data_IF_647611041587
#
_entry.id   IF_647611041587
#
_cell.length_a   1.000
_cell.length_b   1.000
_cell.length_c   1.000
_cell.angle_alpha   90.00
_cell.angle_beta   90.00
_cell.angle_gamma   90.00
#
_symmetry.space_group_name_H-M   'P 1'
#
loop_
_entity.id
_entity.type
_entity.pdbx_description
1 polymer ?
#
# COMPACT_ATOMS: atom_id res chain seq x y z
N UNK A 1 17.30 6.01 -20.08
CA UNK A 1 17.64 5.50 -18.99
C UNK A 1 17.44 3.95 -18.73
N UNK A 2 15.96 3.95 -18.20
CA UNK A 2 14.99 2.68 -17.66
C UNK A 2 15.06 1.37 -19.21
N UNK A 3 15.55 1.80 -20.43
CA UNK A 3 15.33 0.56 -21.71
C UNK A 3 16.83 0.25 -21.15
N UNK A 4 17.84 1.31 -20.85
CA UNK A 4 19.17 0.81 -20.86
C UNK A 4 19.70 -0.30 -19.52
N UNK A 5 18.85 0.30 -18.57
CA UNK A 5 18.47 -0.50 -16.94
C UNK A 5 18.10 -2.41 -17.36
N UNK A 6 16.77 -1.86 -18.33
CA UNK A 6 16.45 -3.32 -18.66
C UNK A 6 17.09 -4.02 -20.10
N UNK A 7 17.88 -3.58 -20.49
CA UNK A 7 18.72 -4.02 -21.33
C UNK A 7 19.94 -5.10 -20.76
N UNK A 8 20.43 -4.25 -20.20
CA UNK A 8 21.58 -4.94 -19.10
C UNK A 8 21.40 -6.08 -18.31
N UNK A 9 19.97 -5.86 -17.81
CA UNK A 9 19.44 -6.74 -16.65
C UNK A 9 19.15 -8.15 -17.47
N UNK A 10 18.49 -7.99 -19.03
CA UNK A 10 18.36 -8.88 -19.66
C UNK A 10 19.47 -9.69 -20.38
N UNK A 11 20.63 -9.12 -20.79
CA UNK A 11 21.65 -10.01 -20.63
C UNK A 11 22.53 -10.62 -19.55
N UNK A 12 22.75 -10.39 -18.44
CA UNK A 12 22.33 -11.38 -17.30
C UNK A 12 22.16 -12.62 -17.43
N UNK A 13 23.18 -13.39 -17.30
CA UNK A 13 23.11 -14.96 -17.08
C UNK A 13 22.88 -15.17 -15.33
N UNK A 14 21.62 -15.34 -14.91
CA UNK A 14 21.27 -16.00 -13.55
C UNK A 14 20.85 -16.92 -13.01
N UNK A 15 20.25 -18.10 -12.88
CA UNK A 15 19.23 -18.80 -11.71
C UNK A 15 18.23 -17.73 -11.35
N UNK A 16 17.50 -17.28 -12.16
CA UNK A 16 17.18 -15.54 -11.52
C UNK A 16 16.00 -16.19 -10.56
N UNK A 17 15.92 -16.62 -9.51
CA UNK A 17 14.52 -17.12 -9.13
C UNK A 17 13.56 -15.89 -9.10
N UNK A 18 12.55 -15.75 -9.10
CA UNK A 18 11.95 -14.63 -9.13
C UNK A 18 11.33 -14.20 -7.61
N UNK A 19 12.05 -13.34 -7.38
CA UNK A 19 12.38 -12.57 -6.29
C UNK A 19 12.76 -11.11 -7.01
N UNK A 20 11.74 -10.17 -7.19
CA UNK A 20 12.53 -9.22 -7.57
C UNK A 20 12.11 -8.18 -6.91
N UNK A 21 13.17 -7.50 -6.31
CA UNK A 21 13.14 -5.68 -5.95
C UNK A 21 15.08 -5.13 -6.07
N UNK A 22 14.81 -4.57 -6.52
CA UNK A 22 16.09 -3.06 -6.99
C UNK A 22 15.82 -2.68 -5.87
N UNK A 23 16.81 -2.56 -4.86
CA UNK A 23 17.32 -1.33 -4.24
C UNK A 23 16.54 0.06 -4.24
N UNK A 24 16.32 0.10 -5.64
CA UNK A 24 15.63 1.30 -6.33
C UNK A 24 14.15 1.19 -6.25
N UNK A 25 13.34 2.17 -5.83
CA UNK A 25 12.21 2.71 -5.75
C UNK A 25 10.88 1.82 -6.22
N UNK A 26 10.20 1.85 -5.14
CA UNK A 26 8.65 1.18 -6.02
C UNK A 26 7.56 1.95 -6.49
N UNK A 27 7.34 2.17 -7.78
CA UNK A 27 6.74 3.92 -8.17
C UNK A 27 5.14 2.76 -8.22
N UNK A 28 4.64 2.85 -6.91
CA UNK A 28 2.85 2.86 -6.51
C UNK A 28 2.41 3.82 -6.37
N UNK A 29 1.86 4.90 -6.86
CA UNK A 29 0.78 6.46 -6.59
C UNK A 29 -0.08 5.66 -5.94
N UNK A 30 -0.81 5.45 -4.69
CA UNK A 30 -1.65 5.20 -4.06
C UNK A 30 -2.56 6.68 -3.74
N UNK A 31 -3.81 7.20 -3.51
CA UNK A 31 -4.40 8.53 -3.15
C UNK A 31 -5.83 7.98 -2.09
N UNK A 32 -6.17 8.06 -1.32
CA UNK A 32 -7.39 8.64 -0.77
C UNK A 32 -7.66 10.03 -0.67
N UNK A 33 -9.33 10.10 -0.45
CA UNK A 33 -9.65 10.95 -0.74
C UNK A 33 -11.27 11.18 0.25
N UNK A 34 -11.44 12.12 1.10
CA UNK A 34 -12.32 12.36 1.68
C UNK A 34 -13.30 13.77 1.17
N UNK A 35 -14.11 13.90 0.26
CA UNK A 35 -15.56 14.93 -0.18
C UNK A 35 -16.64 14.71 0.78
N UNK A 36 -16.91 15.88 1.01
CA UNK A 36 -18.34 16.03 1.65
C UNK A 36 -19.39 17.10 0.79
N UNK A 37 -19.89 15.89 0.01
CA UNK A 37 -21.17 16.75 -0.76
C UNK A 37 -22.53 16.66 -0.34
N UNK A 38 -22.45 16.72 0.95
CA UNK A 38 -23.95 16.83 2.08
C UNK A 38 -23.77 15.35 2.76
N UNK A 39 -22.51 14.34 2.50
CA UNK A 39 -23.13 13.00 3.08
C UNK A 39 -21.30 12.68 2.96
N UNK A 40 -20.50 12.12 3.70
CA UNK A 40 -19.12 11.26 3.13
C UNK A 40 -19.11 10.47 2.19
N UNK A 41 -18.55 11.36 1.28
CA UNK A 41 -18.14 9.88 0.32
C UNK A 41 -16.65 10.31 -0.14
N UNK A 42 -16.31 8.84 0.17
CA UNK A 42 -15.03 8.36 0.16
C UNK A 42 -14.30 7.91 -1.45
N UNK A 43 -12.97 8.15 -1.67
CA UNK A 43 -12.30 7.68 -3.30
C UNK A 43 -11.18 7.01 -2.99
N UNK A 44 -10.86 6.07 -3.10
CA UNK A 44 -9.47 5.97 -3.49
C UNK A 44 -8.95 5.27 -5.17
N UNK A 45 -7.72 5.99 -5.16
CA UNK A 45 -7.14 5.68 -6.76
C UNK A 45 -5.97 5.10 -6.66
N UNK A 46 -5.57 4.10 -7.28
CA UNK A 46 -4.03 3.74 -7.18
C UNK A 46 -3.52 3.36 -8.91
N UNK A 47 -2.20 4.01 -9.08
CA UNK A 47 -2.03 3.54 -10.22
C UNK A 47 -0.05 2.95 -9.90
N UNK A 48 0.48 2.00 -10.69
CA UNK A 48 1.28 1.78 -10.58
C UNK A 48 2.12 1.12 -12.20
N UNK A 49 3.39 0.91 -12.49
CA UNK A 49 3.71 -0.07 -13.09
C UNK A 49 4.41 -1.46 -13.15
N UNK A 50 4.18 -1.32 -11.74
CA UNK A 50 4.51 -2.75 -10.69
C UNK A 50 5.61 -2.80 -11.00
N UNK A 51 6.08 -4.12 -10.44
CA UNK A 51 7.63 -4.38 -10.09
C UNK A 51 8.58 -4.50 -11.27
N UNK A 52 9.62 -3.34 -10.93
CA UNK A 52 10.59 -3.90 -12.35
C UNK A 52 10.70 -5.08 -12.43
N UNK A 53 11.12 -5.15 -14.08
CA UNK A 53 11.43 -6.18 -14.91
C UNK A 53 10.26 -8.01 -14.56
N UNK A 54 9.65 -7.11 -14.05
CA UNK A 54 8.12 -8.49 -13.62
C UNK A 54 7.87 -9.16 -14.66
N UNK A 55 7.64 -10.25 -14.83
CA UNK A 55 7.24 -11.45 -16.04
C UNK A 55 6.21 -10.46 -16.86
N UNK A 56 6.25 -10.88 -17.81
CA UNK A 56 5.07 -10.89 -18.44
C UNK A 56 3.83 -10.88 -18.47
N UNK A 57 2.68 -10.33 -18.30
CA UNK A 57 1.58 -10.45 -17.62
C UNK A 57 1.44 -10.83 -16.23
N UNK A 58 2.11 -9.89 -15.33
CA UNK A 58 2.37 -10.43 -14.03
C UNK A 58 1.51 -8.78 -13.74
N UNK A 59 0.07 -9.17 -12.72
CA UNK A 59 -0.40 -8.37 -12.08
C UNK A 59 -0.43 -8.04 -10.36
N UNK A 60 0.25 -7.11 -9.96
CA UNK A 60 0.08 -6.45 -8.29
C UNK A 60 -1.02 -6.39 -7.70
N UNK A 61 -0.86 -5.98 -6.19
CA UNK A 61 -2.14 -5.89 -5.67
C UNK A 61 -3.11 -4.48 -5.98
N UNK A 62 -1.85 -3.32 -6.94
CA UNK A 62 -2.56 -2.14 -7.21
C UNK A 62 -4.14 -2.13 -7.99
N UNK A 63 -4.32 -2.73 -8.81
CA UNK A 63 -5.99 -2.82 -9.53
C UNK A 63 -6.60 -3.62 -9.03
N UNK A 64 -6.51 -4.78 -7.93
CA UNK A 64 -7.27 -5.23 -7.48
C UNK A 64 -8.07 -4.56 -6.26
N UNK A 65 -9.21 -4.56 -6.29
CA UNK A 65 -10.13 -4.11 -5.26
C UNK A 65 -9.90 -5.26 -4.27
N UNK A 66 -9.78 -4.31 -2.93
CA UNK A 66 -10.00 -5.11 -1.81
C UNK A 66 -8.25 -5.21 -1.52
N UNK A 67 -7.38 -5.45 -2.35
CA UNK A 67 -5.94 -5.96 -1.90
C UNK A 67 -5.00 -4.17 -2.05
N UNK A 68 -4.93 -3.44 -3.36
CA UNK A 68 -4.45 -2.42 -3.09
C UNK A 68 -4.83 -1.25 -2.82
N UNK A 69 -6.54 -1.11 -2.99
CA UNK A 69 -7.30 -0.30 -2.78
C UNK A 69 -8.86 -0.45 -2.29
N UNK A 70 -9.25 0.11 -1.44
CA UNK A 70 -10.95 -0.35 -1.04
C UNK A 70 -11.43 0.94 -0.49
N UNK A 71 -12.61 1.48 -0.59
CA UNK A 71 -13.40 2.62 -0.58
C UNK A 71 -15.02 1.87 -0.05
N UNK A 72 -15.23 2.46 1.36
CA UNK A 72 -16.60 2.65 1.82
C UNK A 72 -16.95 3.48 2.52
N UNK A 73 -18.11 3.91 2.20
CA UNK A 73 -18.76 5.88 2.17
C UNK A 73 -19.16 5.63 3.78
N UNK A 74 -19.16 4.41 4.37
CA UNK A 74 -20.18 3.74 5.43
C UNK A 74 -18.98 4.08 6.97
N UNK A 75 -17.73 3.74 6.36
CA UNK A 75 -16.35 3.45 7.21
C UNK A 75 -15.49 4.11 6.95
N UNK A 76 -14.39 4.03 5.79
CA UNK A 76 -13.62 4.39 5.61
C UNK A 76 -12.96 3.68 3.93
N UNK A 77 -11.81 4.34 3.87
CA UNK A 77 -10.91 3.95 2.83
C UNK A 77 -9.48 3.29 2.97
N UNK A 78 -8.46 2.54 2.58
CA UNK A 78 -7.24 1.78 2.51
C UNK A 78 -7.14 2.02 1.63
N UNK A 79 -5.22 2.16 1.24
CA UNK A 79 -4.70 2.05 0.55
C UNK A 79 -3.28 1.45 0.56
N UNK A 80 -2.76 0.60 -0.69
CA UNK A 80 -1.42 0.08 -0.52
C UNK A 80 -0.68 0.31 -0.89
N UNK A 81 0.84 -0.16 -0.99
CA UNK A 81 2.22 -0.44 -1.69
C UNK A 81 3.01 -0.99 -1.30
N UNK A 82 3.82 -1.36 -1.70
CA UNK A 82 5.08 -2.01 -1.20
C UNK A 82 4.74 -3.75 -1.97
N UNK A 83 5.13 -4.25 -1.65
CA UNK A 83 5.20 -5.98 -2.46
C UNK A 83 3.53 -6.47 -2.55
N UNK A 84 2.90 -6.29 -3.95
CA UNK A 84 1.65 -6.55 -4.23
C UNK A 84 1.27 -8.03 -3.33
N UNK A 85 2.24 -8.94 -4.06
CA UNK A 85 1.79 -10.60 -3.69
C UNK A 85 1.49 -10.76 -2.36
N UNK A 86 2.49 -9.91 -1.55
CA UNK A 86 1.68 -10.00 0.16
C UNK A 86 1.05 -9.18 0.21
N UNK A 87 0.50 -8.23 0.12
CA UNK A 87 -0.65 -7.03 0.15
C UNK A 87 -1.83 -7.76 -0.85
N UNK A 88 -1.62 -8.51 -1.79
CA UNK A 88 -2.91 -9.49 -2.46
C UNK A 88 -3.59 -10.39 -0.94
N UNK A 89 -2.30 -11.42 -0.63
CA UNK A 89 -2.81 -12.44 0.05
C UNK A 89 -3.05 -12.18 1.43
N UNK A 90 -2.95 -10.97 1.69
CA UNK A 90 -3.48 -10.55 3.20
C UNK A 90 -5.12 -9.34 3.07
N UNK A 91 -5.19 -9.41 1.32
CA UNK A 91 -6.72 -8.48 1.25
C UNK A 91 -6.39 -7.13 2.04
N UNK A 92 -5.04 -6.83 1.79
CA UNK A 92 -4.53 -5.32 2.78
C UNK A 92 -5.46 -4.41 2.96
N UNK A 93 -6.30 -3.55 2.12
CA UNK A 93 -7.06 -2.79 1.83
C UNK A 93 -8.72 -3.03 2.82
N UNK A 94 -9.12 -3.93 2.17
CA UNK A 94 -10.05 -4.64 2.66
C UNK A 94 -10.36 -4.90 4.07
N UNK A 95 -9.22 -5.51 4.33
CA UNK A 95 -8.77 -5.54 5.63
C UNK A 95 -8.97 -4.35 6.12
N UNK A 96 -7.67 -3.70 6.25
CA UNK A 96 -7.82 -2.51 7.38
C UNK A 96 -9.46 -1.57 6.81
N UNK A 97 -10.14 -1.16 5.91
CA UNK A 97 -11.51 -1.00 6.57
C UNK A 97 -12.27 -1.93 7.34
N UNK A 98 -12.69 -3.33 7.24
CA UNK A 98 -12.95 -4.16 8.24
C UNK A 98 -12.41 -3.80 9.39
N UNK A 99 -11.37 -3.68 9.92
CA UNK A 99 -10.78 -3.17 11.22
C UNK A 99 -11.09 -2.09 11.70
N UNK A 100 -11.43 -0.82 10.63
CA UNK A 100 -12.01 0.41 10.70
C UNK A 100 -13.68 0.40 11.63
N UNK A 101 -14.04 -0.84 11.02
CA UNK A 101 -15.83 -1.34 10.47
C UNK A 101 -15.84 -1.47 12.67
N UNK A 102 -14.98 -2.34 12.50
CA UNK A 102 -14.85 -2.86 13.91
C UNK A 102 -14.32 -2.20 15.40
N UNK A 103 -14.18 -0.57 15.14
CA UNK A 103 -14.28 0.31 15.66
C UNK A 103 -12.74 0.59 16.17
N UNK A 104 -11.41 0.32 15.71
CA UNK A 104 -10.50 0.64 15.63
C UNK A 104 -10.50 1.95 15.09
N UNK A 105 -9.12 3.21 15.13
CA UNK A 105 -8.92 4.31 14.32
C UNK A 105 -7.77 3.66 13.17
N UNK A 106 -7.74 4.98 12.32
CA UNK A 106 -7.32 4.19 11.15
C UNK A 106 -6.23 3.70 11.38
N UNK A 107 -5.28 4.30 12.20
CA UNK A 107 -3.70 4.24 12.71
C UNK A 107 -3.69 2.74 13.11
N UNK A 108 -4.80 2.35 14.28
CA UNK A 108 -4.80 0.53 14.29
C UNK A 108 -5.05 -0.17 13.90
N UNK A 109 -5.84 0.22 12.73
CA UNK A 109 -6.37 -0.89 11.92
C UNK A 109 -5.62 -1.24 10.61
N UNK A 110 -4.54 -0.38 10.31
CA UNK A 110 -2.93 -0.22 9.46
C UNK A 110 -2.00 -0.87 10.34
N UNK A 111 -1.86 -0.50 11.45
CA UNK A 111 -1.14 -1.36 12.29
C UNK A 111 -1.51 -2.66 12.41
N UNK A 112 -2.97 -3.22 12.36
CA UNK A 112 -3.10 -4.50 12.79
C UNK A 112 -3.06 -5.17 11.65
N UNK A 113 -3.26 -4.58 10.48
CA UNK A 113 -3.18 -5.36 9.08
C UNK A 113 -1.67 -5.34 8.71
N UNK A 114 -0.87 -4.74 9.17
CA UNK A 114 0.54 -4.79 8.98
C UNK A 114 1.04 -6.10 9.87
N UNK A 115 0.84 -5.83 10.98
CA UNK A 115 1.11 -7.24 12.41
C UNK A 115 0.35 -8.89 11.82
N UNK A 116 -0.39 -8.24 11.33
CA UNK A 116 -1.54 -9.83 10.60
C UNK A 116 -0.41 -10.35 9.38
N UNK A 117 -0.25 -9.45 8.53
CA UNK A 117 1.10 -9.69 7.50
C UNK A 117 1.90 -10.45 7.96
N UNK A 118 2.92 -9.68 8.91
CA UNK A 118 4.21 -10.10 9.54
C UNK A 118 4.32 -11.19 10.47
N UNK A 119 3.12 -11.56 10.92
CA UNK A 119 2.78 -12.93 11.60
C UNK A 119 2.48 -14.27 11.20
N UNK A 120 1.69 -13.87 9.20
CA UNK A 120 1.29 -14.89 8.20
C UNK A 120 2.29 -15.12 7.22
N UNK A 121 2.85 -13.86 6.86
CA UNK A 121 3.69 -14.20 5.61
C UNK A 121 4.87 -13.27 6.12
N UNK A 122 5.71 -13.96 6.35
CA UNK A 122 7.35 -13.95 7.09
C UNK A 122 8.10 -13.15 5.30
N UNK A 123 7.73 -13.27 4.35
CA UNK A 123 8.13 -12.47 3.03
C UNK A 123 7.74 -11.01 2.95
N UNK A 124 6.92 -11.30 3.45
CA UNK A 124 6.08 -9.63 3.69
C UNK A 124 7.25 -8.38 4.23
N UNK A 125 8.40 -8.96 4.71
CA UNK A 125 9.32 -8.42 5.34
C UNK A 125 10.35 -7.78 4.73
N UNK A 126 10.73 -8.74 3.23
CA UNK A 126 11.57 -8.73 2.67
C UNK A 126 11.94 -7.41 2.00
N UNK A 127 10.79 -6.73 1.42
CA UNK A 127 10.56 -5.50 1.27
C UNK A 127 9.38 -4.47 2.13
N UNK A 128 9.01 -3.15 1.71
CA UNK A 128 8.46 -2.72 2.60
C UNK A 128 6.98 -3.30 2.06
N UNK A 129 5.72 -3.49 3.18
CA UNK A 129 4.47 -3.60 2.64
C UNK A 129 3.66 -2.40 3.59
N UNK A 130 2.86 -1.46 2.81
CA UNK A 130 2.41 -0.17 3.59
C UNK A 130 1.04 -0.21 2.92
N UNK A 131 0.29 0.09 4.18
CA UNK A 131 -0.85 0.19 4.34
C UNK A 131 -1.25 1.69 5.09
N UNK A 132 -2.64 2.23 3.94
CA UNK A 132 -2.60 3.47 4.98
C UNK A 132 -4.26 3.64 4.61
N UNK A 133 -4.66 4.36 5.61
CA UNK A 133 -6.29 4.44 5.55
C UNK A 133 -6.77 6.00 5.62
N UNK A 134 -8.45 6.07 5.37
CA UNK A 134 -8.53 7.32 5.47
C UNK A 134 -10.08 6.97 6.28
N UNK A 135 -10.91 7.23 7.27
CA UNK A 135 -12.16 7.28 8.25
C UNK A 135 -12.66 8.37 7.07
N UNK A 136 -14.18 8.13 7.50
CA UNK A 136 -15.54 8.71 6.75
C UNK A 136 -15.03 9.89 7.91
N UNK A 137 -14.88 9.86 9.19
CA UNK A 137 -14.81 10.98 9.85
C UNK A 137 -14.01 11.84 10.13
N UNK A 138 -12.96 11.57 9.14
CA UNK A 138 -11.38 11.78 9.32
C UNK A 138 -10.43 11.76 9.30
N UNK A 139 -10.53 10.64 10.20
CA UNK A 139 -9.04 10.35 11.17
C UNK A 139 -8.06 9.30 10.37
N UNK A 140 -7.27 9.29 9.60
CA UNK A 140 -6.30 8.85 8.88
C UNK A 140 -4.85 8.51 9.87
N UNK A 141 -4.20 7.38 9.49
CA UNK A 141 -2.87 6.89 9.77
C UNK A 141 -2.68 5.75 8.74
N UNK A 142 -1.26 5.17 8.57
CA UNK A 142 -0.51 4.40 8.00
C UNK A 142 0.62 3.13 8.66
N UNK A 143 0.72 2.27 8.27
CA UNK A 143 1.79 1.22 8.95
C UNK A 143 2.82 0.51 7.91
N UNK A 144 3.70 0.23 8.14
CA UNK A 144 4.82 0.01 7.21
C UNK A 144 5.38 -1.44 7.60
N UNK A 145 5.66 -2.86 7.26
CA UNK A 145 6.54 -3.53 7.78
C UNK A 145 8.16 -3.58 7.67
N UNK A 146 8.89 -2.47 6.69
CA UNK A 146 10.33 -1.65 6.94
C UNK A 146 10.16 -0.55 6.40
N UNK A 147 11.35 -0.01 7.06
CA UNK A 147 11.76 1.34 6.45
C UNK A 147 11.07 2.76 7.18
N UNK A 148 10.89 3.25 6.54
CA UNK A 148 10.00 4.38 7.03
C UNK A 148 9.09 4.76 5.41
N UNK A 149 7.71 4.79 5.81
CA UNK A 149 6.43 5.29 5.27
C UNK A 149 6.27 6.96 5.13
N UNK A 150 6.86 7.59 3.84
CA UNK A 150 6.20 9.13 3.79
C UNK A 150 4.53 9.12 3.81
N UNK A 151 4.23 9.70 4.50
CA UNK A 151 2.46 9.99 3.83
C UNK A 151 2.15 11.44 3.90
N UNK A 152 1.78 12.25 2.40
CA UNK A 152 1.80 13.27 2.29
C UNK A 152 0.15 13.59 2.69
N UNK A 153 -0.71 14.79 3.05
CA UNK A 153 -1.98 14.81 3.68
C UNK A 153 -2.25 16.66 3.37
N UNK A 154 -3.55 16.55 2.42
CA UNK A 154 -4.18 17.49 2.33
C UNK A 154 -5.32 17.90 2.46
N UNK A 155 -5.79 19.17 3.29
CA UNK A 155 -6.71 19.72 4.26
C UNK A 155 -6.34 21.12 3.91
N UNK A 156 -7.79 21.76 3.38
CA UNK A 156 -8.30 23.20 3.53
C UNK A 156 -7.11 24.21 2.64
N UNK A 157 -6.58 23.29 2.07
CA UNK A 157 -5.44 24.04 1.19
C UNK A 157 -4.09 23.84 2.09
N UNK A 158 -4.03 23.26 3.11
CA UNK A 158 -2.74 23.08 3.66
C UNK A 158 -2.27 21.81 3.15
N UNK A 159 -1.04 21.67 3.40
CA UNK A 159 0.06 20.25 2.74
C UNK A 159 0.39 20.11 4.21
N UNK A 160 0.70 18.82 4.82
CA UNK A 160 1.26 18.41 5.46
C UNK A 160 1.56 17.03 5.51
N UNK A 161 3.19 16.53 5.91
CA UNK A 161 4.26 15.69 5.86
C UNK A 161 3.76 14.69 7.18
N UNK A 162 3.86 13.41 7.15
CA UNK A 162 3.95 12.85 8.48
C UNK A 162 4.85 11.46 7.66
N UNK A 163 5.63 11.12 8.63
CA UNK A 163 6.75 9.74 8.82
C UNK A 163 5.71 8.61 9.89
N UNK A 164 5.82 7.25 9.24
CA UNK A 164 5.60 6.26 9.96
C UNK A 164 6.77 5.79 9.97
N UNK A 165 7.33 5.31 10.63
CA UNK A 165 8.28 4.45 11.20
C UNK A 165 8.01 2.48 10.87
N UNK A 166 8.72 1.71 10.94
CA UNK A 166 8.19 0.45 10.64
C UNK A 166 7.57 -0.48 11.88
N UNK A 167 6.71 -1.17 11.80
CA UNK A 167 6.14 -1.65 13.31
C UNK A 167 7.73 -2.61 13.67
N UNK A 168 7.45 -3.01 14.82
CA UNK A 168 8.16 -3.74 15.68
C UNK A 168 7.23 -4.87 16.54
N UNK A 169 7.60 -6.16 15.86
CA UNK A 169 6.93 -7.54 16.81
C UNK A 169 6.89 -7.66 17.70
#
# INVERSE_FOLDING_TARGET
ENIAKYDEWRRGDADKFYVHTSQESHDTVTMLALEDLGQPHLVAASATSGLAWKLPGRVGDSPIIGAGIYADDEIGAAGATGLGEELWKASASFRTVRNMEAGMSALEACEETIRHMMRRQPESMTLPCVVFALRKDGDFGAATTKGEFPLWISRNEVVEYREYPALVL
#
